data_IF_281014068376
#
_entry.id   IF_281014068376
#
_cell.length_a   1.000
_cell.length_b   1.000
_cell.length_c   1.000
_cell.angle_alpha   90.00
_cell.angle_beta   90.00
_cell.angle_gamma   90.00
#
_symmetry.space_group_name_H-M   'P 1'
#
loop_
_entity.id
_entity.type
_entity.pdbx_description
1 polymer ?
#
# COMPACT_ATOMS: atom_id res chain seq x y z
N UNK A 1 -17.90 -7.46 -15.69
CA UNK A 1 -17.18 -6.65 -15.94
C UNK A 1 -15.83 -6.98 -15.38
N UNK A 2 -14.63 -7.74 -16.49
CA UNK A 2 -13.68 -7.66 -15.41
C UNK A 2 -13.12 -6.72 -15.46
N UNK A 3 -12.39 -6.64 -14.43
CA UNK A 3 -11.78 -5.67 -13.27
C UNK A 3 -10.17 -6.23 -13.89
N UNK A 4 -9.21 -5.88 -14.72
CA UNK A 4 -7.91 -6.09 -15.02
C UNK A 4 -7.20 -5.48 -14.51
N UNK A 5 -7.20 -6.08 -12.81
CA UNK A 5 -6.04 -5.31 -11.86
C UNK A 5 -4.66 -5.57 -12.47
N UNK A 6 -3.41 -4.76 -12.03
CA UNK A 6 -2.15 -4.83 -12.65
C UNK A 6 -1.77 -6.05 -12.05
N UNK A 7 -0.38 -6.86 -12.87
CA UNK A 7 0.04 -7.95 -12.41
C UNK A 7 0.40 -7.90 -10.95
N UNK A 8 1.42 -6.45 -10.72
CA UNK A 8 1.71 -6.24 -9.78
C UNK A 8 0.56 -6.39 -8.32
N UNK A 9 -0.59 -5.62 -8.70
CA UNK A 9 -1.17 -5.98 -7.64
C UNK A 9 -1.55 -7.92 -7.61
N UNK A 10 -2.26 -8.31 -8.35
CA UNK A 10 -1.96 -9.57 -8.61
C UNK A 10 -1.02 -10.43 -7.69
N UNK A 11 0.17 -10.25 -8.23
CA UNK A 11 1.52 -10.49 -7.18
C UNK A 11 1.46 -10.32 -5.22
N UNK A 12 1.41 -8.94 -5.20
CA UNK A 12 0.97 -8.18 -3.93
C UNK A 12 0.42 -9.10 -3.16
N UNK A 13 -1.47 -9.26 -3.75
CA UNK A 13 -2.10 -9.98 -3.13
C UNK A 13 -2.68 -11.53 -3.06
N UNK A 14 -1.71 -11.94 -3.74
CA UNK A 14 -1.65 -13.57 -4.08
C UNK A 14 -1.11 -14.20 -3.20
N UNK A 15 -0.56 -13.76 -2.31
CA UNK A 15 1.05 -14.18 -1.40
C UNK A 15 1.07 -13.13 -0.18
N UNK A 16 1.64 -13.99 0.65
CA UNK A 16 1.84 -13.62 2.05
C UNK A 16 2.72 -12.78 2.14
N UNK A 17 2.93 -11.11 2.68
CA UNK A 17 3.93 -9.97 2.72
C UNK A 17 5.78 -10.34 2.66
N UNK A 18 5.29 -11.42 3.78
CA UNK A 18 6.98 -11.65 4.25
C UNK A 18 7.44 -9.94 4.04
N UNK A 19 8.82 -9.89 3.87
CA UNK A 19 9.93 -9.18 3.93
C UNK A 19 9.92 -8.17 2.46
N UNK A 20 8.78 -8.44 1.47
CA UNK A 20 8.58 -7.40 0.30
C UNK A 20 8.46 -6.12 0.43
N UNK A 21 9.50 -5.47 -0.03
CA UNK A 21 9.66 -3.63 -0.24
C UNK A 21 8.96 -3.13 -0.39
N UNK A 22 8.49 -2.18 0.41
CA UNK A 22 7.61 -1.16 0.12
C UNK A 22 7.45 -0.21 -1.15
N UNK A 23 8.35 -0.49 -1.91
CA UNK A 23 7.62 -0.02 -3.57
C UNK A 23 7.10 -1.40 -3.99
N UNK A 24 7.12 -2.56 -3.61
CA UNK A 24 6.31 -3.82 -4.29
C UNK A 24 4.77 -3.44 -4.10
N UNK A 25 4.69 -2.31 -3.45
CA UNK A 25 2.74 -1.78 -3.31
C UNK A 25 2.44 -1.35 -3.97
N UNK A 26 1.33 -1.71 -4.89
CA UNK A 26 0.30 -0.57 -5.83
C UNK A 26 0.85 0.53 -5.67
N UNK A 27 0.85 1.32 -6.59
CA UNK A 27 0.48 2.79 -6.46
C UNK A 27 1.76 3.38 -5.61
N UNK A 28 2.44 2.48 -5.03
CA UNK A 28 4.00 2.98 -4.71
C UNK A 28 5.05 2.84 -5.86
N UNK A 29 5.25 3.65 -6.09
CA UNK A 29 6.81 3.93 -7.22
C UNK A 29 7.71 4.14 -6.35
N UNK A 30 9.20 3.86 -7.27
CA UNK A 30 10.32 4.48 -6.43
C UNK A 30 10.53 5.70 -5.44
N UNK A 31 9.75 6.96 -6.36
CA UNK A 31 9.90 8.06 -5.98
C UNK A 31 9.24 7.90 -4.17
N UNK A 32 7.90 7.16 -4.44
CA UNK A 32 6.89 7.60 -3.07
C UNK A 32 7.62 6.19 -1.83
N UNK A 33 8.34 5.21 -2.61
CA UNK A 33 9.10 4.57 -1.74
C UNK A 33 10.12 5.04 -0.91
N UNK A 34 10.86 5.40 -1.82
CA UNK A 34 12.04 6.57 -1.10
C UNK A 34 11.57 7.63 -0.18
N UNK A 35 10.61 8.04 -0.03
CA UNK A 35 9.91 9.07 0.92
C UNK A 35 9.28 8.71 1.89
N UNK A 36 8.91 7.69 2.06
CA UNK A 36 8.62 6.25 3.00
C UNK A 36 9.70 5.42 4.08
N UNK A 37 10.91 5.62 3.15
CA UNK A 37 12.13 5.18 3.62
C UNK A 37 12.70 5.64 4.14
N UNK A 38 12.56 7.85 4.00
CA UNK A 38 12.98 8.60 4.67
C UNK A 38 12.39 8.70 5.83
N UNK A 39 11.16 8.05 6.18
CA UNK A 39 10.09 8.35 7.21
C UNK A 39 10.49 6.63 7.93
N UNK A 40 11.59 6.18 7.73
CA UNK A 40 11.51 4.70 8.42
C UNK A 40 10.69 3.64 8.13
N UNK A 41 9.92 3.63 7.04
CA UNK A 41 8.74 2.48 6.28
C UNK A 41 9.58 2.28 4.97
N UNK A 42 10.43 1.08 5.43
CA UNK A 42 10.78 0.28 4.19
C UNK A 42 10.52 -0.94 3.70
N UNK A 43 9.59 -1.28 4.14
CA UNK A 43 9.08 -2.81 4.36
C UNK A 43 7.12 -2.62 3.95
N UNK A 44 6.71 -3.48 3.54
CA UNK A 44 5.04 -3.59 2.96
C UNK A 44 4.58 -3.72 4.34
N UNK A 45 5.07 -4.65 5.30
CA UNK A 45 4.08 -4.95 6.56
C UNK A 45 4.51 -3.81 7.67
N UNK A 46 5.11 -2.40 7.08
CA UNK A 46 5.77 -1.47 8.27
C UNK A 46 4.25 -0.83 7.88
N UNK A 47 3.95 -0.44 6.47
CA UNK A 47 2.88 0.23 6.03
C UNK A 47 1.49 -0.54 6.15
N UNK A 48 1.63 -1.99 6.40
CA UNK A 48 0.20 -2.26 6.72
C UNK A 48 -0.14 -2.12 8.24
N UNK A 49 1.04 -2.13 9.03
CA UNK A 49 1.27 -1.66 10.19
C UNK A 49 0.36 -0.21 10.61
N UNK A 50 0.74 0.75 10.00
CA UNK A 50 -0.18 2.47 9.57
C UNK A 50 -1.12 1.83 9.28
N UNK A 51 -1.74 1.34 8.27
CA UNK A 51 -3.00 0.86 8.02
C UNK A 51 -3.90 0.36 9.34
N UNK A 52 -3.77 -0.65 10.32
CA UNK A 52 -4.28 -0.85 10.61
C UNK A 52 -4.69 -0.32 12.16
N UNK A 53 -3.35 0.38 12.67
CA UNK A 53 -3.89 1.17 13.18
C UNK A 53 -4.51 2.92 13.39
N UNK A 54 -4.98 2.67 12.00
CA UNK A 54 -6.33 3.55 11.32
C UNK A 54 -7.43 3.00 11.53
N UNK A 55 -7.19 1.54 11.89
CA UNK A 55 -8.43 0.92 11.84
C UNK A 55 -9.23 0.11 10.76
N UNK A 56 -8.67 -0.01 9.46
CA UNK A 56 -8.32 -0.33 8.62
C UNK A 56 -9.45 0.73 7.79
N UNK A 57 -9.55 1.84 8.31
CA UNK A 57 -10.04 3.06 7.76
C UNK A 57 -9.21 3.84 5.81
N UNK A 58 -10.06 3.06 4.88
CA UNK A 58 -9.48 3.37 3.72
C UNK A 58 -9.15 4.80 3.13
N UNK A 59 -10.27 5.84 3.65
CA UNK A 59 -9.78 7.53 3.40
C UNK A 59 -8.88 7.74 4.18
N UNK A 60 -9.09 7.21 5.65
CA UNK A 60 -7.92 7.72 6.70
C UNK A 60 -6.19 7.50 5.96
N UNK A 61 -6.23 6.34 5.76
CA UNK A 61 -4.81 5.49 4.71
C UNK A 61 -4.59 6.57 3.47
N UNK A 62 -5.64 6.73 2.47
CA UNK A 62 -5.45 7.52 1.91
C UNK A 62 -4.68 8.93 1.63
N UNK A 63 -5.24 9.42 2.98
CA UNK A 63 -5.08 11.16 3.26
C UNK A 63 -3.45 10.97 3.99
N UNK A 64 -3.18 10.06 4.60
CA UNK A 64 -1.86 9.69 5.43
C UNK A 64 -0.98 9.49 4.07
N UNK A 65 -1.37 8.41 3.33
CA UNK A 65 -0.14 8.19 1.75
C UNK A 65 0.02 9.74 1.64
N UNK A 66 -0.75 10.34 1.10
CA UNK A 66 -0.55 11.74 0.13
C UNK A 66 0.18 12.09 0.67
N UNK A 67 -0.18 12.66 2.97
CA UNK A 67 0.26 13.49 3.33
C UNK A 67 2.00 13.24 3.09
N UNK A 68 2.27 11.91 3.46
CA UNK A 68 3.55 11.31 3.97
C UNK A 68 4.50 10.69 3.29
N UNK A 69 4.24 10.19 1.70
CA UNK A 69 4.42 9.71 1.33
C UNK A 69 4.79 10.47 -0.09
N UNK A 70 3.60 11.62 -0.61
CA UNK A 70 3.50 12.61 -1.87
C UNK A 70 3.22 12.36 -2.75
N UNK A 71 1.94 11.02 -2.27
CA UNK A 71 1.37 10.17 -3.49
C UNK A 71 0.36 11.33 -3.96
N UNK A 72 0.11 11.16 -4.89
CA UNK A 72 -1.38 11.51 -5.68
C UNK A 72 -2.80 10.97 -5.27
N UNK A 73 -3.78 10.97 -5.63
CA UNK A 73 -5.14 10.82 -5.61
C UNK A 73 -5.07 9.45 -5.85
N UNK A 74 -4.65 9.62 -6.94
CA UNK A 74 -4.84 7.28 -7.86
C UNK A 74 -3.86 6.78 -7.44
N UNK A 75 -2.75 7.15 -6.65
CA UNK A 75 -1.82 6.63 -6.32
C UNK A 75 -1.71 5.78 -4.99
N UNK A 76 -2.92 6.81 -4.31
CA UNK A 76 -2.95 6.71 -2.55
C UNK A 76 -3.52 5.78 -2.76
N UNK A 77 -5.01 6.07 -3.72
CA UNK A 77 -6.10 5.19 -3.92
C UNK A 77 -5.85 3.88 -4.31
N UNK A 78 -4.76 3.37 -5.09
CA UNK A 78 -3.96 2.09 -5.51
C UNK A 78 -3.45 1.12 -4.00
N UNK A 79 -2.85 2.51 -3.64
CA UNK A 79 -2.17 1.62 -2.82
C UNK A 79 -3.34 1.43 -1.17
N UNK A 80 -4.11 2.03 -1.45
CA UNK A 80 -5.15 1.58 -0.04
C UNK A 80 -6.29 0.36 -0.67
N UNK A 81 -6.35 0.30 -2.03
CA UNK A 81 -7.13 -1.18 -2.06
C UNK A 81 -6.20 -2.36 -2.02
N UNK A 82 -5.03 -2.27 -2.19
CA UNK A 82 -4.24 -2.93 -2.14
C UNK A 82 -3.67 -3.77 -0.73
N UNK A 83 -3.72 -2.81 -0.09
CA UNK A 83 -3.60 -3.31 1.09
C UNK A 83 -4.79 -3.32 1.73
N UNK A 84 -5.95 -3.21 1.80
CA UNK A 84 -6.79 -3.32 2.01
C UNK A 84 -7.52 -5.04 1.27
N UNK A 85 -7.55 -4.96 0.18
CA UNK A 85 -7.49 -6.74 -0.27
C UNK A 85 -6.57 -7.46 0.70
N UNK A 86 -5.19 -6.76 0.33
CA UNK A 86 -4.32 -8.07 1.09
C UNK A 86 -5.14 -8.27 2.62
N UNK A 87 -5.87 -7.37 3.37
CA UNK A 87 -6.03 -7.88 4.72
C UNK A 87 -7.36 -8.64 4.34
N UNK A 88 -8.02 -8.35 3.60
CA UNK A 88 -9.70 -9.34 3.18
C UNK A 88 -9.02 -11.04 3.61
N UNK A 89 -7.68 -10.49 2.81
CA UNK A 89 -7.51 -12.32 1.95
C UNK A 89 -6.58 -13.00 2.98
N UNK A 90 -5.55 -12.23 3.82
CA UNK A 90 -4.77 -12.69 5.05
C UNK A 90 -4.74 -12.57 6.25
N UNK A 91 -5.75 -11.43 6.82
CA UNK A 91 -6.09 -11.15 8.28
C UNK A 91 -7.70 -11.43 8.37
#
# INVERSE_FOLDING_TARGET
MSSTTSQKYRDFTGEPLKDKHVSEVPGLGPKLASNLEESGISKAYELLGIYLTLLKNKDYFELWIRDNAGANRHQAKQCADAIDAFCSQFL
#
